data_IF_304811015335
#
_entry.id   IF_304811015335
#
_cell.length_a   1.000
_cell.length_b   1.000
_cell.length_c   1.000
_cell.angle_alpha   90.00
_cell.angle_beta   90.00
_cell.angle_gamma   90.00
#
_symmetry.space_group_name_H-M   'P 1'
#
loop_
_entity.id
_entity.type
_entity.pdbx_description
1 polymer ?
#
# COMPACT_ATOMS: atom_id res chain seq x y z
N UNK A 1 -17.35 4.63 16.64
CA UNK A 1 -16.26 4.16 17.06
C UNK A 1 -15.81 5.27 17.55
N UNK A 2 -14.35 5.62 18.28
CA UNK A 2 -13.95 6.73 19.09
C UNK A 2 -12.44 6.35 17.58
N UNK A 3 -11.91 7.32 16.91
CA UNK A 3 -10.86 7.22 15.65
C UNK A 3 -9.83 6.94 16.96
N UNK A 4 -8.54 6.07 16.55
CA UNK A 4 -7.77 5.52 17.31
C UNK A 4 -6.03 6.09 16.91
N UNK A 5 -5.91 7.26 17.22
CA UNK A 5 -4.62 7.80 16.41
C UNK A 5 -3.29 6.94 16.44
N UNK A 6 -3.33 6.70 17.81
CA UNK A 6 -2.10 5.74 18.25
C UNK A 6 -2.18 4.49 17.14
N UNK A 7 -2.95 3.71 16.87
CA UNK A 7 -3.09 2.52 15.85
C UNK A 7 -2.42 3.04 14.33
N UNK A 8 -3.18 3.93 13.74
CA UNK A 8 -2.97 4.54 12.45
C UNK A 8 -1.28 5.15 12.99
N UNK A 9 -0.69 5.45 13.69
CA UNK A 9 0.43 5.76 14.15
C UNK A 9 1.47 4.43 14.01
N UNK A 10 1.47 3.42 14.79
CA UNK A 10 2.05 2.34 14.60
C UNK A 10 2.05 1.07 13.32
N UNK A 11 1.09 2.20 12.79
CA UNK A 11 1.06 1.66 11.19
C UNK A 11 2.03 1.82 10.84
N UNK A 12 2.09 3.60 10.47
CA UNK A 12 3.24 4.24 10.47
C UNK A 12 4.77 3.69 10.76
N UNK A 13 4.80 3.70 11.89
CA UNK A 13 6.00 3.04 12.32
C UNK A 13 6.68 1.65 11.37
N UNK A 14 5.37 0.90 11.34
CA UNK A 14 5.94 -0.22 10.71
C UNK A 14 6.05 -0.34 9.55
N UNK A 15 6.35 1.07 8.84
CA UNK A 15 6.43 1.29 7.15
C UNK A 15 8.00 1.54 7.60
N UNK A 16 9.07 2.08 8.41
CA UNK A 16 9.94 2.82 8.69
C UNK A 16 11.12 1.75 8.10
N UNK A 17 10.61 0.58 8.98
CA UNK A 17 11.94 -0.28 8.32
C UNK A 17 12.07 -0.98 7.22
N UNK A 18 10.91 -1.14 6.54
CA UNK A 18 10.27 -1.17 5.10
C UNK A 18 11.56 -0.38 3.85
N UNK A 19 11.19 0.96 4.50
CA UNK A 19 11.30 1.86 3.47
C UNK A 19 13.05 2.09 4.38
N UNK A 20 13.72 1.71 5.21
CA UNK A 20 15.58 2.09 5.22
C UNK A 20 15.70 0.63 4.73
N UNK A 21 15.03 -0.47 4.96
CA UNK A 21 15.57 -1.90 3.95
C UNK A 21 16.21 -1.57 2.51
N UNK A 22 14.55 -0.84 1.53
CA UNK A 22 15.05 -0.51 -0.09
C UNK A 22 15.88 0.64 -0.20
N UNK A 23 16.21 1.67 1.10
CA UNK A 23 17.09 2.64 0.59
C UNK A 23 18.43 2.34 0.96
N UNK A 24 18.83 0.88 1.30
CA UNK A 24 20.17 0.43 1.19
C UNK A 24 20.92 0.81 2.47
N UNK A 25 20.80 1.21 3.75
CA UNK A 25 20.67 1.35 4.88
C UNK A 25 21.07 0.63 5.81
N UNK A 26 22.61 0.65 5.84
CA UNK A 26 23.23 -0.58 6.76
C UNK A 26 22.34 -0.83 8.38
N UNK A 27 22.72 -2.06 8.18
CA UNK A 27 21.79 -2.65 9.24
C UNK A 27 20.21 -2.85 9.41
N UNK A 28 19.86 -2.59 8.33
CA UNK A 28 18.74 -2.80 7.98
C UNK A 28 18.34 -3.93 6.79
N UNK A 29 18.69 -5.12 6.97
CA UNK A 29 18.12 -6.18 6.49
C UNK A 29 17.03 -7.08 6.57
N UNK A 30 15.82 -6.76 7.24
CA UNK A 30 14.64 -7.08 7.85
C UNK A 30 13.70 -6.59 7.39
N UNK A 31 13.22 -5.91 6.26
CA UNK A 31 12.28 -5.11 5.98
C UNK A 31 10.94 -5.80 6.07
N UNK A 32 10.83 -6.80 5.23
CA UNK A 32 9.79 -8.11 5.27
C UNK A 32 9.16 -8.02 7.20
N UNK A 33 9.71 -7.55 8.55
CA UNK A 33 9.42 -8.06 9.31
C UNK A 33 8.17 -6.58 9.47
N UNK A 34 8.67 -5.39 8.92
CA UNK A 34 7.73 -4.06 9.13
C UNK A 34 6.63 -4.88 8.11
N UNK A 35 6.57 -5.38 6.97
CA UNK A 35 5.75 -5.54 6.30
C UNK A 35 4.94 -7.05 7.23
N UNK A 36 4.91 -7.62 8.02
CA UNK A 36 4.53 -8.70 8.38
C UNK A 36 3.10 -7.76 9.32
N UNK A 37 4.21 -6.98 10.51
CA UNK A 37 3.72 -6.21 11.41
C UNK A 37 2.59 -5.26 10.89
N UNK A 38 2.48 -4.36 9.74
CA UNK A 38 1.85 -3.54 9.59
C UNK A 38 0.19 -4.54 8.50
N UNK A 39 0.83 -5.82 8.60
CA UNK A 39 -0.82 -6.53 7.64
C UNK A 39 -1.43 -6.62 8.99
N UNK A 40 -0.92 -7.36 9.57
CA UNK A 40 -1.50 -7.53 11.35
C UNK A 40 -2.15 -6.50 11.58
N UNK A 41 -1.65 -5.53 12.19
CA UNK A 41 -2.13 -4.37 12.71
C UNK A 41 -3.58 -3.86 11.25
N UNK A 42 -3.08 -4.00 10.33
CA UNK A 42 -4.25 -3.50 9.38
C UNK A 42 -5.46 -4.46 9.54
N UNK A 43 -5.26 -5.80 9.76
CA UNK A 43 -6.13 -6.78 9.73
C UNK A 43 -6.73 -6.18 10.97
N UNK A 44 -5.98 -6.30 11.88
CA UNK A 44 -7.15 -6.22 13.15
C UNK A 44 -7.76 -5.32 13.11
N UNK A 45 -7.51 -4.03 12.84
CA UNK A 45 -8.03 -3.04 12.63
C UNK A 45 -9.76 -3.02 11.72
N UNK A 46 -9.52 -3.36 10.15
CA UNK A 46 -10.39 -3.91 9.30
C UNK A 46 -11.07 -5.04 10.11
N UNK A 47 -11.17 -6.38 10.67
CA UNK A 47 -11.59 -7.09 11.42
C UNK A 47 -12.35 -6.69 12.78
N UNK A 48 -11.78 -5.67 13.30
CA UNK A 48 -12.85 -4.88 14.45
C UNK A 48 -13.95 -3.44 13.90
N UNK A 49 -13.47 -3.40 12.90
CA UNK A 49 -14.65 -1.98 12.23
C UNK A 49 -15.71 -3.11 11.51
N UNK A 50 -15.46 -3.99 11.06
CA UNK A 50 -16.40 -5.05 10.61
C UNK A 50 -17.52 -5.75 11.80
N UNK A 51 -16.75 -5.67 12.68
CA UNK A 51 -17.35 -6.67 13.68
C UNK A 51 -18.10 -5.27 14.63
N UNK A 52 -17.58 -4.15 14.84
CA UNK A 52 -18.44 -3.17 15.29
C UNK A 52 -19.80 -2.84 14.18
N UNK A 53 -19.19 -2.45 13.29
CA UNK A 53 -20.36 -2.32 12.21
C UNK A 53 -21.49 -3.60 12.18
N UNK A 54 -21.44 -5.28 12.23
CA UNK A 54 -22.48 -5.57 12.18
C UNK A 54 -23.07 -5.97 14.03
N UNK A 55 -22.37 -5.35 14.91
CA UNK A 55 -22.96 -5.26 16.02
C UNK A 55 -23.84 -4.45 16.37
N UNK A 56 -23.57 -3.34 15.79
CA UNK A 56 -24.44 -1.82 15.96
C UNK A 56 -25.65 -2.12 14.39
N UNK A 57 -25.59 -2.29 13.60
CA UNK A 57 -26.60 -2.04 12.33
C UNK A 57 -27.00 -3.80 12.23
N UNK A 58 -26.71 -4.86 12.61
CA UNK A 58 -26.94 -6.16 12.53
C UNK A 58 -26.75 -6.60 10.92
N UNK A 59 -26.19 -5.63 10.43
CA UNK A 59 -25.71 -5.61 8.64
C UNK A 59 -24.41 -5.29 8.84
N UNK A 60 -23.82 -6.03 7.43
CA UNK A 60 -22.09 -5.33 7.21
C UNK A 60 -22.68 -4.73 6.00
N UNK A 61 -22.50 -3.79 5.47
CA UNK A 61 -22.92 -3.26 3.89
C UNK A 61 -20.92 -3.06 3.12
N UNK A 62 -20.66 -3.94 2.60
CA UNK A 62 -19.31 -4.00 1.71
C UNK A 62 -19.12 -2.79 1.41
N UNK A 63 -20.30 -2.41 0.11
CA UNK A 63 -20.01 -0.96 -0.82
C UNK A 63 -19.55 0.20 -0.11
N UNK A 64 -20.33 0.05 1.17
CA UNK A 64 -20.18 1.25 2.00
C UNK A 64 -18.64 1.33 2.80
N UNK A 65 -18.64 0.34 2.93
CA UNK A 65 -16.86 -0.14 3.37
C UNK A 65 -15.88 0.55 2.85
N UNK A 66 -15.68 -0.47 1.58
CA UNK A 66 -15.20 0.15 0.09
C UNK A 66 -15.46 1.07 -0.29
N UNK A 67 -16.32 2.25 -0.20
CA UNK A 67 -16.28 3.56 -0.69
C UNK A 67 -15.59 4.64 0.53
N UNK A 68 -15.61 3.88 2.03
CA UNK A 68 -15.04 4.80 2.89
C UNK A 68 -13.30 4.72 2.59
N UNK A 69 -13.17 3.56 2.32
CA UNK A 69 -11.58 3.64 2.12
C UNK A 69 -11.06 3.77 1.05
N UNK A 70 -11.95 3.52 -0.30
CA UNK A 70 -11.77 4.75 -1.52
C UNK A 70 -11.37 5.98 -1.68
N UNK A 71 -12.34 6.83 -0.93
CA UNK A 71 -12.06 8.04 -0.37
C UNK A 71 -10.93 8.61 0.21
N UNK A 72 -10.41 7.47 1.03
CA UNK A 72 -9.49 8.17 1.60
C UNK A 72 -8.04 7.62 1.16
N UNK A 73 -7.92 6.68 -0.05
CA UNK A 73 -7.08 6.17 -0.49
C UNK A 73 -6.37 6.75 -2.39
N UNK A 74 -7.68 6.98 -2.85
CA UNK A 74 -7.79 7.67 -4.35
C UNK A 74 -6.96 8.59 -4.35
N UNK A 75 -7.42 9.76 -3.27
CA UNK A 75 -6.96 11.25 -3.53
C UNK A 75 -5.38 10.97 -3.10
N UNK A 76 -4.83 10.35 -2.60
CA UNK A 76 -3.04 10.06 -2.63
C UNK A 76 -2.96 9.36 -3.38
N UNK A 77 -3.49 8.13 -4.27
CA UNK A 77 -3.35 7.48 -5.56
C UNK A 77 -3.09 8.86 -6.74
N UNK A 78 -4.04 9.31 -6.73
CA UNK A 78 -4.04 10.17 -7.33
C UNK A 78 -2.80 11.24 -7.49
N UNK A 79 -2.93 11.79 -6.86
CA UNK A 79 -1.79 12.75 -6.32
C UNK A 79 -0.29 12.66 -7.11
N UNK A 80 -0.12 11.05 -6.51
CA UNK A 80 1.14 10.02 -7.20
C UNK A 80 1.22 10.25 -8.29
N UNK A 81 0.49 9.25 -9.22
CA UNK A 81 0.06 9.32 -10.28
C UNK A 81 0.28 10.86 -11.08
N UNK A 82 -0.03 11.77 -10.94
CA UNK A 82 -0.24 13.20 -11.60
C UNK A 82 1.32 13.70 -11.42
N UNK A 83 1.91 13.55 -9.95
CA UNK A 83 3.44 13.68 -10.23
C UNK A 83 4.23 12.95 -10.93
N UNK A 84 3.91 11.51 -10.01
CA UNK A 84 5.05 10.87 -11.16
C UNK A 84 5.01 10.51 -13.03
N UNK A 85 3.78 11.12 -13.42
CA UNK A 85 3.48 11.53 -14.76
C UNK A 85 3.94 13.49 -14.76
N UNK A 86 4.07 14.02 -14.40
CA UNK A 86 4.81 15.36 -14.39
C UNK A 86 6.83 15.20 -14.57
N UNK A 87 6.47 14.61 -13.80
CA UNK A 87 8.19 14.40 -13.25
C UNK A 87 8.84 13.46 -14.33
N UNK A 88 8.07 12.82 -15.06
CA UNK A 88 8.69 11.51 -15.59
C UNK A 88 9.36 12.11 -16.74
N UNK A 89 9.14 12.92 -17.25
CA UNK A 89 9.74 13.15 -18.44
C UNK A 89 10.97 14.29 -18.52
N UNK A 90 11.52 14.98 -16.92
CA UNK A 90 12.72 15.52 -16.58
C UNK A 90 13.54 14.21 -16.12
N UNK A 91 12.83 13.59 -15.37
CA UNK A 91 14.15 12.44 -14.52
C UNK A 91 14.33 10.92 -16.04
N UNK A 92 13.08 10.77 -16.56
CA UNK A 92 13.53 9.23 -16.96
C UNK A 92 13.73 9.31 -18.65
N UNK A 93 14.89 8.43 -18.96
CA UNK A 93 15.09 8.10 -20.38
C UNK A 93 13.87 8.30 -21.35
N UNK A 94 13.87 8.17 -22.44
CA UNK A 94 12.75 7.76 -23.52
C UNK A 94 12.38 6.29 -23.11
N UNK A 95 13.41 5.70 -23.51
CA UNK A 95 13.09 4.00 -23.44
C UNK A 95 12.25 3.24 -21.77
N UNK A 96 12.19 3.92 -20.83
CA UNK A 96 11.29 4.21 -19.32
C UNK A 96 10.15 4.83 -19.53
N UNK A 97 9.77 5.12 -20.68
CA UNK A 97 8.24 6.40 -20.36
C UNK A 97 6.99 5.42 -20.60
N UNK A 98 7.40 3.86 -21.63
CA UNK A 98 6.55 2.79 -21.86
C UNK A 98 6.38 2.61 -20.41
N UNK A 99 7.27 2.08 -19.91
CA UNK A 99 7.20 1.03 -18.48
C UNK A 99 6.00 2.16 -17.97
N UNK A 100 6.28 3.33 -17.26
CA UNK A 100 5.68 4.51 -16.47
C UNK A 100 4.27 4.00 -16.92
N UNK A 101 3.95 4.03 -18.21
CA UNK A 101 2.41 4.02 -18.39
C UNK A 101 1.70 2.60 -17.68
N UNK A 102 1.95 1.38 -18.26
CA UNK A 102 2.19 0.24 -17.94
C UNK A 102 1.94 -0.03 -16.13
N UNK A 103 2.86 0.13 -15.59
CA UNK A 103 3.09 0.90 -13.93
C UNK A 103 2.09 1.85 -13.82
N UNK A 104 1.75 2.91 -14.27
CA UNK A 104 0.61 4.03 -14.02
C UNK A 104 -0.67 2.98 -14.25
N UNK A 105 -1.06 2.12 -15.38
CA UNK A 105 -1.93 1.30 -15.88
C UNK A 105 -2.77 0.32 -14.25
N UNK A 106 -1.86 -0.51 -14.11
CA UNK A 106 -1.16 -1.46 -13.20
C UNK A 106 -1.82 -1.01 -12.03
N UNK A 107 -1.39 0.12 -11.38
CA UNK A 107 -1.30 0.79 -10.14
C UNK A 107 -3.02 1.79 -10.18
N UNK A 108 -3.78 1.96 -11.00
CA UNK A 108 -4.60 2.48 -11.37
C UNK A 108 -5.93 1.18 -11.49
N UNK A 109 -5.70 0.26 -11.47
CA UNK A 109 -6.42 -0.91 -11.25
C UNK A 109 -5.77 -1.83 -9.56
N UNK A 110 -5.50 -1.18 -9.38
CA UNK A 110 -4.78 -1.76 -7.88
C UNK A 110 -3.82 -3.33 -8.45
N UNK A 111 -3.33 -3.87 -9.59
CA UNK A 111 -3.41 -4.77 -10.01
C UNK A 111 -1.53 -4.92 -9.97
N UNK A 112 -0.94 -3.69 -9.38
CA UNK A 112 0.41 -3.63 -9.08
C UNK A 112 1.04 -4.99 -8.84
N UNK A 113 0.26 -5.16 -7.83
CA UNK A 113 1.05 -6.33 -6.96
C UNK A 113 0.76 -7.59 -8.20
N UNK A 114 0.12 -8.07 -8.72
CA UNK A 114 -0.36 -8.59 -9.56
C UNK A 114 1.01 -8.99 -10.94
N UNK A 115 0.90 -7.46 -11.23
CA UNK A 115 2.04 -7.36 -12.35
C UNK A 115 3.60 -8.14 -11.89
N UNK A 116 3.65 -6.94 -10.58
CA UNK A 116 4.84 -7.62 -10.24
C UNK A 116 4.99 -9.10 -9.89
N UNK A 117 4.23 -9.57 -9.49
CA UNK A 117 4.07 -10.69 -8.94
C UNK A 117 4.48 -11.88 -10.53
N UNK A 118 4.10 -11.77 -11.92
CA UNK A 118 4.32 -12.09 -12.69
C UNK A 118 5.55 -11.68 -13.33
N UNK A 119 6.41 -10.39 -13.03
CA UNK A 119 7.60 -9.98 -13.18
C UNK A 119 8.51 -10.62 -12.41
N UNK A 120 8.29 -10.71 -11.28
CA UNK A 120 9.49 -10.67 -10.00
C UNK A 120 9.09 -11.61 -8.70
N UNK A 121 9.58 -12.49 -8.74
CA UNK A 121 9.64 -13.78 -7.96
C UNK A 121 9.56 -12.93 -6.20
N UNK A 122 8.56 -11.91 -5.90
CA UNK A 122 8.65 -11.18 -5.07
C UNK A 122 8.60 -11.88 -3.55
N UNK A 123 8.10 -13.36 -3.32
CA UNK A 123 8.12 -14.24 -2.24
C UNK A 123 8.88 -14.86 -2.10
N UNK A 124 9.91 -15.31 -3.06
CA UNK A 124 11.21 -15.89 -2.46
C UNK A 124 12.17 -15.47 -1.96
N UNK A 125 12.87 -15.96 -0.56
CA UNK A 125 13.65 -15.85 0.30
C UNK A 125 14.89 -15.56 -0.38
N UNK A 126 15.46 -15.86 -1.26
CA UNK A 126 16.44 -15.24 -2.00
C UNK A 126 16.95 -14.54 -3.10
N UNK A 127 15.55 -13.30 -2.87
CA UNK A 127 16.03 -12.34 -4.15
C UNK A 127 16.97 -11.26 -3.33
N UNK A 128 18.53 -11.49 -4.14
CA UNK A 128 19.29 -10.50 -3.88
C UNK A 128 19.36 -9.48 -3.94
#
# INVERSE_FOLDING_TARGET
MKYRPEVDGLRAVAVLPVMLFHAGVPGFSGGFLGVDVFFVISGYLITTIIVSELQTTDRFNLAHFYERRARRILPALGVTILLTLALAPFVLVPGQIKDVGQSVFATALFLSNYFFYLEIDYFNPFAS
#
